data_IF_531486592832
#
_entry.id   IF_531486592832
#
_cell.length_a   1.000
_cell.length_b   1.000
_cell.length_c   1.000
_cell.angle_alpha   90.00
_cell.angle_beta   90.00
_cell.angle_gamma   90.00
#
_symmetry.space_group_name_H-M   'P 1'
#
loop_
_entity.id
_entity.type
_entity.pdbx_description
1 polymer ?
#
# COMPACT_ATOMS: atom_id res chain seq x y z
N UNK A 1 9.15 10.38 11.32
CA UNK A 1 9.79 9.47 10.47
C UNK A 1 9.52 8.11 10.56
N UNK A 2 9.51 7.43 8.88
CA UNK A 2 9.08 5.74 8.72
C UNK A 2 10.75 5.49 8.53
N UNK A 3 11.25 4.51 9.14
CA UNK A 3 12.16 3.62 8.41
C UNK A 3 12.12 2.28 7.58
N UNK A 4 12.79 1.36 6.93
CA UNK A 4 12.43 0.02 6.10
C UNK A 4 11.65 -0.57 7.07
N UNK A 5 10.92 -1.37 7.06
CA UNK A 5 9.54 -2.31 6.90
C UNK A 5 8.54 -1.50 7.97
N UNK A 6 8.71 -0.13 8.54
CA UNK A 6 7.62 0.52 9.33
C UNK A 6 6.52 0.75 8.70
N UNK A 7 5.34 0.49 9.19
CA UNK A 7 3.99 0.81 8.26
C UNK A 7 3.15 2.18 8.47
N UNK A 8 3.38 3.30 8.36
CA UNK A 8 2.75 4.37 8.23
C UNK A 8 0.88 4.86 8.17
N UNK A 9 0.34 5.39 9.04
CA UNK A 9 -0.82 4.97 8.97
C UNK A 9 -1.51 6.54 9.66
N UNK A 10 -2.72 6.80 8.44
CA UNK A 10 -3.29 7.85 8.87
C UNK A 10 -5.17 7.81 9.19
N UNK A 11 -5.50 8.36 10.25
CA UNK A 11 -7.08 8.02 11.10
C UNK A 11 -8.24 8.34 9.94
N UNK A 12 -7.72 9.36 9.58
CA UNK A 12 -8.94 10.15 8.41
C UNK A 12 -9.45 9.30 7.27
N UNK A 13 -10.68 8.82 7.18
CA UNK A 13 -10.70 8.33 6.05
C UNK A 13 -11.73 9.21 5.13
N UNK A 14 -12.50 9.88 5.75
CA UNK A 14 -13.37 10.93 5.06
C UNK A 14 -12.58 11.56 4.15
N UNK A 15 -11.25 11.70 3.53
CA UNK A 15 -11.21 12.65 2.47
C UNK A 15 -10.77 11.83 1.29
N UNK A 16 -10.77 10.58 1.74
CA UNK A 16 -10.09 9.75 0.76
C UNK A 16 -11.15 8.56 0.13
N UNK A 17 -12.54 8.55 0.59
CA UNK A 17 -13.08 7.94 -0.19
C UNK A 17 -13.61 6.67 1.12
N UNK A 18 -13.34 5.60 0.49
CA UNK A 18 -13.93 4.19 1.02
C UNK A 18 -12.90 3.42 1.66
N UNK A 19 -11.37 3.90 1.54
CA UNK A 19 -10.09 3.88 1.82
C UNK A 19 -9.57 4.21 2.89
N UNK A 20 -8.94 3.11 3.90
CA UNK A 20 -7.85 3.72 5.01
C UNK A 20 -7.06 4.19 3.96
N UNK A 21 -6.00 5.50 4.80
CA UNK A 21 -4.37 5.83 4.45
C UNK A 21 -3.56 5.09 5.41
N UNK A 22 -3.12 3.96 4.36
CA UNK A 22 -1.90 3.27 5.16
C UNK A 22 -0.48 2.89 3.94
N UNK A 23 0.66 3.16 4.26
CA UNK A 23 1.66 2.96 3.62
C UNK A 23 3.07 2.28 4.56
N UNK A 24 3.57 1.00 3.17
CA UNK A 24 4.34 0.50 3.93
C UNK A 24 5.61 1.60 3.43
N UNK A 25 6.77 1.37 4.14
CA UNK A 25 8.89 1.48 3.70
C UNK A 25 8.85 0.31 3.19
N UNK A 26 8.91 0.26 1.90
CA UNK A 26 9.62 -1.38 1.40
C UNK A 26 10.66 -0.98 0.76
N UNK A 27 11.32 0.60 0.76
CA UNK A 27 13.01 0.69 0.97
C UNK A 27 13.37 0.60 1.63
N UNK A 28 15.04 0.92 1.83
CA UNK A 28 15.82 0.83 2.44
C UNK A 28 16.34 2.48 3.48
N UNK A 29 15.65 3.23 2.66
CA UNK A 29 15.66 4.57 3.31
C UNK A 29 14.91 5.04 4.20
N UNK A 30 15.08 6.00 4.60
CA UNK A 30 13.99 6.47 5.75
C UNK A 30 13.45 8.03 5.14
N UNK A 31 12.14 8.19 5.18
CA UNK A 31 11.36 8.78 5.18
C UNK A 31 10.24 9.93 6.22
N UNK A 32 10.46 11.19 5.54
CA UNK A 32 9.78 12.26 6.55
C UNK A 32 8.11 11.46 6.08
N UNK A 33 7.33 11.71 7.27
CA UNK A 33 5.92 11.73 7.59
C UNK A 33 5.27 12.92 8.12
N UNK A 34 4.00 13.51 7.88
CA UNK A 34 3.15 14.08 8.48
C UNK A 34 2.85 13.54 9.78
N UNK A 35 2.77 14.74 10.82
CA UNK A 35 2.81 14.76 11.99
C UNK A 35 1.66 13.79 12.32
N UNK A 36 0.20 14.27 11.70
CA UNK A 36 -0.88 13.51 11.61
C UNK A 36 -0.80 11.78 11.64
N UNK A 37 0.34 11.17 11.25
CA UNK A 37 0.62 10.02 11.30
C UNK A 37 0.99 8.89 12.05
N UNK A 38 0.43 8.02 12.36
CA UNK A 38 0.75 7.16 13.18
C UNK A 38 1.83 6.23 12.77
N UNK A 39 2.65 5.87 13.24
CA UNK A 39 4.29 5.13 12.58
C UNK A 39 4.25 4.01 13.31
N UNK A 40 4.31 2.80 13.04
CA UNK A 40 4.02 1.37 13.24
C UNK A 40 5.14 0.29 13.09
N UNK A 41 5.79 -0.74 13.80
CA UNK A 41 6.42 -1.82 13.18
C UNK A 41 5.67 -2.85 13.55
N UNK A 42 5.99 -4.17 12.78
CA UNK A 42 5.48 -5.57 13.67
C UNK A 42 6.86 -6.25 14.49
N UNK A 43 6.41 -6.61 15.47
CA UNK A 43 7.34 -7.92 15.21
C UNK A 43 7.20 -9.55 14.81
N UNK A 44 8.47 -9.17 13.62
CA UNK A 44 8.49 -10.28 12.88
C UNK A 44 9.01 -11.07 13.35
N UNK A 45 9.15 -11.76 14.35
CA UNK A 45 9.28 -13.14 14.65
C UNK A 45 8.10 -13.99 14.66
N UNK A 46 7.03 -13.30 14.89
CA UNK A 46 5.08 -13.59 14.93
C UNK A 46 4.60 -13.18 13.61
N UNK A 47 4.79 -11.74 13.14
CA UNK A 47 3.83 -11.18 12.29
C UNK A 47 4.49 -10.34 11.22
N UNK A 48 4.51 -10.16 9.74
CA UNK A 48 5.67 -9.62 9.06
C UNK A 48 4.80 -8.45 8.30
N UNK A 49 5.89 -7.54 7.95
CA UNK A 49 4.91 -6.01 7.90
C UNK A 49 4.00 -6.68 6.63
N UNK A 50 4.57 -7.10 5.51
CA UNK A 50 4.19 -7.05 4.06
C UNK A 50 2.49 -7.81 4.37
N UNK A 51 3.18 -9.00 5.27
CA UNK A 51 1.20 -9.64 5.06
C UNK A 51 0.33 -8.40 6.84
N UNK A 52 0.62 -7.88 7.18
CA UNK A 52 0.10 -7.06 7.75
C UNK A 52 -0.60 -5.70 6.55
N UNK A 53 0.32 -5.45 6.27
CA UNK A 53 0.12 -4.58 4.94
C UNK A 53 -1.15 -4.51 4.13
N UNK A 54 -0.77 -5.92 3.64
CA UNK A 54 -1.84 -6.78 2.62
C UNK A 54 -2.97 -7.02 3.33
N UNK A 55 -2.97 -7.54 4.53
CA UNK A 55 -4.58 -7.91 5.34
C UNK A 55 -4.96 -6.73 5.49
N UNK A 56 -4.61 -5.02 5.95
CA UNK A 56 -5.17 -3.87 5.74
C UNK A 56 -5.35 -3.19 4.10
N UNK A 57 -4.90 -4.02 3.27
CA UNK A 57 -5.15 -3.24 2.09
C UNK A 57 -6.08 -3.79 1.54
N UNK A 58 -7.13 -4.60 1.58
CA UNK A 58 -8.19 -5.23 1.08
C UNK A 58 -9.07 -4.22 1.31
N UNK A 59 -10.17 -4.79 0.37
CA UNK A 59 -11.86 -3.68 0.12
C UNK A 59 -12.44 -4.35 1.37
N UNK A 60 -12.76 -6.03 1.60
CA UNK A 60 -13.12 -6.06 2.67
C UNK A 60 -12.75 -4.90 4.51
N UNK A 61 -11.34 -5.02 4.22
CA UNK A 61 -10.78 -4.15 5.78
C UNK A 61 -11.43 -2.80 5.24
N UNK A 62 -11.59 -2.03 4.13
CA UNK A 62 -11.46 -0.53 4.18
C UNK A 62 -13.39 -0.66 4.59
N UNK A 63 -13.85 -1.21 3.73
CA UNK A 63 -15.48 -1.51 4.76
C UNK A 63 -15.70 -1.53 6.11
N UNK A 64 -14.67 -2.86 6.90
CA UNK A 64 -14.90 -2.60 8.22
C UNK A 64 -14.18 -1.21 8.95
N UNK A 65 -13.28 -0.83 8.34
CA UNK A 65 -12.93 0.84 8.75
C UNK A 65 -13.90 1.65 8.69
N UNK A 66 -14.36 1.78 7.71
CA UNK A 66 -15.14 2.66 7.22
C UNK A 66 -16.77 2.27 8.08
N UNK A 67 -17.43 1.15 8.57
CA UNK A 67 -18.34 0.94 9.78
C UNK A 67 -18.10 1.15 10.71
N UNK A 68 -16.66 1.14 11.55
CA UNK A 68 -16.41 1.18 12.58
C UNK A 68 -15.67 2.77 12.97
N UNK A 69 -16.00 3.73 11.66
CA UNK A 69 -15.53 5.39 11.86
C UNK A 69 -16.03 6.26 12.41
N UNK A 70 -16.06 6.89 13.22
CA UNK A 70 -16.76 7.89 14.03
C UNK A 70 -16.45 9.14 13.86
N UNK A 71 -17.19 10.32 13.29
CA UNK A 71 -17.37 11.90 13.74
C UNK A 71 -18.50 12.38 12.69
N UNK A 72 -18.59 13.54 12.93
CA UNK A 72 -19.40 14.28 12.48
C UNK A 72 -19.61 15.23 10.91
N UNK A 73 -17.97 15.65 11.08
CA UNK A 73 -17.47 16.60 10.03
C UNK A 73 -16.17 15.72 9.17
N UNK A 74 -15.40 14.69 10.30
CA UNK A 74 -14.89 14.11 9.81
C UNK A 74 -14.64 12.71 10.36
N UNK A 75 -15.01 11.25 8.98
CA UNK A 75 -14.92 10.29 10.39
C UNK A 75 -13.26 9.53 10.22
N UNK A 76 -13.30 9.40 11.28
CA UNK A 76 -11.82 8.64 11.65
C UNK A 76 -12.40 7.45 12.20
N UNK A 77 -11.29 6.31 11.75
CA UNK A 77 -10.99 5.06 12.54
C UNK A 77 -10.08 5.39 13.50
N UNK A 78 -10.07 5.45 14.49
CA UNK A 78 -9.00 5.55 15.20
C UNK A 78 -7.42 4.72 15.97
N UNK A 79 -6.21 4.82 15.99
CA UNK A 79 -5.23 4.32 16.33
C UNK A 79 -5.92 3.43 17.07
N UNK A 80 -6.79 3.11 18.28
CA UNK A 80 -7.14 2.09 19.49
C UNK A 80 -7.77 0.82 18.58
N UNK A 81 -8.64 1.76 18.05
CA UNK A 81 -9.81 0.57 17.17
C UNK A 81 -9.05 -0.26 16.27
N UNK A 82 -7.79 0.79 15.50
CA UNK A 82 -6.70 -0.63 14.51
C UNK A 82 -6.50 -1.25 15.61
N UNK A 83 -6.01 -1.24 16.99
CA UNK A 83 -5.13 -2.22 17.57
C UNK A 83 -5.62 -3.71 17.67
N UNK A 84 -7.53 -3.01 18.49
CA UNK A 84 -8.00 -3.76 18.49
C UNK A 84 -8.91 -5.09 17.38
N UNK A 85 -8.31 -4.63 16.19
CA UNK A 85 -8.86 -5.76 14.70
C UNK A 85 -8.14 -6.84 15.24
N UNK A 86 -8.96 -8.24 15.16
CA UNK A 86 -8.20 -9.27 15.59
C UNK A 86 -8.12 -10.05 14.04
N UNK A 87 -6.83 -10.19 13.61
CA UNK A 87 -5.69 -10.67 12.26
C UNK A 87 -5.03 -12.19 12.72
N UNK A 88 -5.77 -12.83 10.97
CA UNK A 88 -5.35 -14.44 11.64
C UNK A 88 -3.79 -14.22 10.99
N UNK A 89 -3.34 -14.71 12.27
CA UNK A 89 -1.62 -14.96 11.60
C UNK A 89 -1.55 -16.38 11.60
N UNK A 90 -1.33 -16.44 10.62
CA UNK A 90 -1.35 -18.09 9.83
C UNK A 90 0.75 -17.97 9.99
N UNK A 91 1.21 -19.42 10.22
CA UNK A 91 2.45 -19.53 10.19
C UNK A 91 3.65 -18.52 9.39
N UNK A 92 4.35 -18.52 9.79
CA UNK A 92 5.80 -17.53 9.00
C UNK A 92 5.86 -18.47 7.62
N UNK A 93 5.90 -19.71 7.37
CA UNK A 93 6.19 -19.82 5.83
C UNK A 93 4.88 -19.45 5.18
N UNK A 94 3.53 -19.72 5.37
CA UNK A 94 2.66 -18.89 4.97
C UNK A 94 2.39 -17.36 4.60
N UNK A 95 3.15 -17.00 5.41
CA UNK A 95 3.17 -15.31 5.40
C UNK A 95 4.36 -14.91 4.74
N UNK A 96 4.96 -15.60 4.60
CA UNK A 96 6.28 -15.68 3.59
C UNK A 96 6.15 -15.56 2.17
N UNK A 97 5.72 -16.80 1.77
CA UNK A 97 4.71 -16.88 0.09
C UNK A 97 3.71 -15.91 -0.22
N UNK A 98 3.33 -16.02 0.92
CA UNK A 98 1.91 -14.76 0.01
C UNK A 98 2.76 -13.12 0.46
N UNK A 99 3.44 -12.48 0.83
CA UNK A 99 4.62 -11.45 0.64
C UNK A 99 5.23 -11.21 -0.61
N UNK A 100 6.08 -12.62 -0.65
CA UNK A 100 6.69 -12.98 -1.75
C UNK A 100 5.96 -12.60 -3.50
N UNK A 101 4.69 -13.00 -3.34
CA UNK A 101 3.60 -12.83 -4.31
C UNK A 101 2.97 -11.68 -4.70
N UNK A 102 3.15 -10.54 -3.46
CA UNK A 102 2.81 -8.94 -3.79
C UNK A 102 4.02 -8.60 -4.23
N UNK A 103 5.10 -8.78 -3.69
CA UNK A 103 6.57 -8.41 -4.28
C UNK A 103 6.70 -8.71 -5.82
N UNK A 104 6.31 -10.02 -6.22
CA UNK A 104 6.19 -10.20 -7.69
C UNK A 104 5.21 -9.03 -8.30
N UNK A 105 4.19 -8.99 -7.43
CA UNK A 105 3.04 -8.55 -7.95
C UNK A 105 3.33 -6.51 -8.32
N UNK A 106 3.88 -6.35 -7.44
CA UNK A 106 4.38 -4.98 -7.68
C UNK A 106 5.41 -4.78 -8.59
N UNK A 107 6.68 -5.65 -8.92
CA UNK A 107 7.74 -5.40 -9.32
C UNK A 107 7.16 -5.46 -11.37
N UNK A 108 5.91 -6.78 -11.27
CA UNK A 108 5.38 -6.72 -12.66
C UNK A 108 4.18 -5.34 -12.93
N UNK A 109 3.78 -4.63 -12.13
CA UNK A 109 3.12 -3.64 -12.12
C UNK A 109 3.86 -2.36 -12.47
N UNK A 110 5.20 -2.27 -11.91
CA UNK A 110 5.87 -1.37 -12.10
C UNK A 110 6.57 -1.65 -13.48
N UNK A 111 6.81 -2.82 -14.17
CA UNK A 111 7.71 -2.83 -15.27
C UNK A 111 6.75 -2.68 -16.68
N UNK A 112 5.33 -3.14 -16.05
CA UNK A 112 4.18 -2.65 -16.83
C UNK A 112 3.98 -0.82 -17.04
N UNK A 113 4.53 -0.09 -16.26
CA UNK A 113 3.93 1.14 -16.52
C UNK A 113 5.29 1.63 -17.31
N UNK A 114 6.66 1.46 -16.61
CA UNK A 114 7.73 1.53 -17.82
C UNK A 114 7.48 1.39 -19.22
N UNK A 115 7.06 0.21 -19.49
CA UNK A 115 7.07 -0.22 -20.83
C UNK A 115 5.64 0.36 -21.31
N UNK A 116 4.50 1.14 -20.75
CA UNK A 116 3.60 1.69 -21.54
C UNK A 116 4.28 3.23 -21.70
N UNK A 117 5.30 3.72 -20.53
CA UNK A 117 5.98 5.04 -21.22
C UNK A 117 6.95 4.82 -22.51
N UNK A 118 7.33 3.89 -22.63
CA UNK A 118 8.28 3.62 -23.40
C UNK A 118 7.81 3.57 -25.22
N UNK A 119 6.81 2.84 -24.44
CA UNK A 119 5.81 2.73 -25.98
C UNK A 119 5.08 4.10 -26.22
N UNK A 120 4.71 5.07 -25.46
CA UNK A 120 4.46 5.96 -25.51
C UNK A 120 5.18 6.81 -26.39
N UNK A 121 6.51 6.46 -25.97
CA UNK A 121 7.55 7.75 -26.39
C UNK A 121 8.11 7.45 -28.20
N UNK A 122 7.79 5.97 -27.93
CA UNK A 122 8.59 5.44 -29.28
C UNK A 122 7.51 5.49 -30.75
N UNK A 123 5.79 5.37 -30.47
CA UNK A 123 4.88 5.44 -31.27
C UNK A 123 5.10 6.28 -32.09
N UNK A 124 5.26 7.80 -31.36
CA UNK A 124 5.29 8.82 -32.59
C UNK A 124 6.08 8.66 -33.36
N UNK A 125 7.21 8.54 -33.08
CA UNK A 125 8.74 8.48 -33.78
C UNK A 125 8.18 7.19 -35.28
N UNK A 126 8.11 5.95 -34.29
CA UNK A 126 7.31 5.02 -35.53
C UNK A 126 6.57 5.42 -36.56
N UNK A 127 5.49 6.29 -36.42
CA UNK A 127 4.54 6.58 -36.89
C UNK A 127 5.18 7.74 -38.12
N UNK A 128 5.98 8.37 -37.56
CA UNK A 128 7.06 9.43 -38.30
C UNK A 128 7.72 9.25 -39.46
N UNK A 129 8.44 8.07 -39.07
CA UNK A 129 9.08 7.16 -39.94
C UNK A 129 8.44 6.72 -41.27
N UNK A 130 7.07 5.72 -40.98
CA UNK A 130 6.78 5.00 -41.46
C UNK A 130 6.03 5.71 -43.00
N UNK A 131 5.70 7.52 -42.26
CA UNK A 131 5.21 8.42 -43.31
C UNK A 131 6.03 8.91 -44.47
N UNK A 132 7.53 8.74 -43.95
CA UNK A 132 8.36 9.68 -44.56
C UNK A 132 9.07 8.67 -45.46
N UNK A 133 8.79 7.56 -45.33
CA UNK A 133 9.56 6.05 -46.53
C UNK A 133 8.45 6.30 -47.47
N UNK A 134 7.16 7.16 -48.24
CA UNK A 134 6.62 6.57 -48.91
C UNK A 134 6.59 8.33 -49.83
#
# INVERSE_FOLDING_TARGET
MVRPNEIAYISDTSRRGDKISLAMNSSDEMYLVSSISTVFRTNKKYLLPEYLFLFYSRTEFDRYARFNSWGSARETFNWDDMCDVKIPIPDITIQKSIAEMYTVYNKRKEINEQLKAQIKNICPILIKGSLEEN
#
